data_IF_469540342839
#
_entry.id   IF_469540342839
#
_cell.length_a   1.000
_cell.length_b   1.000
_cell.length_c   1.000
_cell.angle_alpha   90.00
_cell.angle_beta   90.00
_cell.angle_gamma   90.00
#
_symmetry.space_group_name_H-M   'P 1'
#
loop_
_entity.id
_entity.type
_entity.pdbx_description
1 polymer ?
#
# COMPACT_ATOMS: atom_id res chain seq x y z
N UNK A 1 -8.82 38.28 -3.84
CA UNK A 1 -9.96 37.23 -3.35
C UNK A 1 -9.96 36.77 -2.35
N UNK A 2 -10.78 36.83 -1.67
CA UNK A 2 -11.05 36.66 0.03
C UNK A 2 -10.68 35.26 0.17
N UNK A 3 -10.02 34.89 1.27
CA UNK A 3 -10.42 33.24 2.27
C UNK A 3 -11.66 32.25 1.59
N UNK A 4 -12.67 33.20 1.49
CA UNK A 4 -14.06 32.36 1.66
C UNK A 4 -14.18 32.19 -0.07
N UNK A 5 -13.88 33.01 -0.92
CA UNK A 5 -14.31 33.16 -2.18
C UNK A 5 -13.34 31.86 -2.90
N UNK A 6 -11.84 31.81 -2.20
CA UNK A 6 -11.11 30.46 -2.78
C UNK A 6 -11.63 29.25 -2.06
N UNK A 7 -11.79 28.91 -1.09
CA UNK A 7 -12.65 27.91 -0.13
C UNK A 7 -13.64 27.33 -1.17
N UNK A 8 -14.75 28.21 -1.37
CA UNK A 8 -16.01 28.10 -2.01
C UNK A 8 -15.44 27.09 -3.29
N UNK A 9 -14.44 27.77 -4.54
CA UNK A 9 -14.14 27.46 -5.88
C UNK A 9 -13.49 25.90 -5.27
N UNK A 10 -12.57 25.92 -4.72
CA UNK A 10 -11.63 24.95 -3.99
C UNK A 10 -12.75 23.76 -3.40
N UNK A 11 -13.66 23.65 -2.70
CA UNK A 11 -14.69 22.71 -1.97
C UNK A 11 -14.29 21.41 -1.87
N UNK A 12 -14.35 20.96 -2.68
CA UNK A 12 -14.24 19.66 -3.15
C UNK A 12 -12.70 19.15 -2.95
N UNK A 13 -11.79 20.07 -3.78
CA UNK A 13 -10.48 19.50 -3.61
C UNK A 13 -10.28 19.19 -2.18
N UNK A 14 -10.81 20.37 -1.17
CA UNK A 14 -10.00 20.46 -0.02
C UNK A 14 -10.94 19.19 0.72
N UNK A 15 -11.65 18.84 0.68
CA UNK A 15 -12.30 17.68 0.90
C UNK A 15 -12.17 16.79 0.98
N UNK A 16 -11.50 16.10 -0.15
CA UNK A 16 -11.06 15.18 -0.87
C UNK A 16 -9.54 14.68 -0.63
N UNK A 17 -8.98 15.96 -0.09
CA UNK A 17 -7.49 15.90 0.20
C UNK A 17 -7.98 15.77 2.11
N UNK A 18 -8.91 16.66 3.00
CA UNK A 18 -9.59 16.35 4.33
C UNK A 18 -9.78 15.00 4.14
N UNK A 19 -10.11 14.32 4.03
CA UNK A 19 -11.48 13.06 4.13
C UNK A 19 -10.01 11.97 3.75
N UNK A 20 -8.75 12.34 2.59
CA UNK A 20 -7.95 11.24 2.54
C UNK A 20 -6.64 11.18 3.53
N UNK A 21 -6.15 12.64 4.31
CA UNK A 21 -6.22 12.40 5.69
C UNK A 21 -6.55 11.57 6.69
N UNK A 22 -7.94 12.21 6.85
CA UNK A 22 -8.50 11.64 7.94
C UNK A 22 -8.64 10.17 7.86
N UNK A 23 -9.11 9.51 6.74
CA UNK A 23 -8.74 8.31 6.59
C UNK A 23 -7.85 7.13 6.61
N UNK A 24 -6.95 7.64 6.44
CA UNK A 24 -5.27 7.36 6.68
C UNK A 24 -5.02 7.33 8.29
N UNK A 25 -5.37 8.33 8.88
CA UNK A 25 -4.95 8.59 10.09
C UNK A 25 -6.47 7.69 11.09
N UNK A 26 -7.62 7.40 10.78
CA UNK A 26 -8.35 6.18 11.08
C UNK A 26 -7.70 5.04 11.00
N UNK A 27 -7.14 4.56 9.77
CA UNK A 27 -6.40 3.35 9.37
C UNK A 27 -5.31 2.92 10.23
N UNK A 28 -4.06 4.37 10.36
CA UNK A 28 -3.40 3.96 11.50
C UNK A 28 -3.16 3.36 12.79
N UNK A 29 -4.49 4.76 13.18
CA UNK A 29 -5.19 4.35 14.86
C UNK A 29 -5.88 2.66 14.51
N UNK A 30 -6.78 2.24 13.76
CA UNK A 30 -7.08 0.86 14.58
C UNK A 30 -5.72 0.12 14.44
N UNK A 31 -5.01 0.53 13.18
CA UNK A 31 -3.87 -0.59 13.09
C UNK A 31 -3.04 -0.58 14.78
N UNK A 32 -2.53 0.39 15.27
CA UNK A 32 -1.93 0.50 16.81
C UNK A 32 -3.23 0.00 17.51
N UNK A 33 -4.54 0.07 17.58
CA UNK A 33 -5.22 -0.52 18.31
C UNK A 33 -5.52 -2.07 18.31
N UNK A 34 -5.83 -2.81 17.17
CA UNK A 34 -5.83 -3.79 16.66
C UNK A 34 -4.76 -4.98 17.13
N UNK A 35 -3.32 -4.63 16.58
CA UNK A 35 -2.44 -4.88 16.89
C UNK A 35 -1.53 -5.87 17.83
N UNK A 36 -1.84 -5.17 19.03
CA UNK A 36 -1.66 -5.75 20.26
C UNK A 36 -2.81 -6.72 21.09
N UNK A 37 -3.76 -6.22 20.52
CA UNK A 37 -4.73 -6.93 21.15
C UNK A 37 -4.86 -8.18 20.24
N UNK A 38 -4.90 -8.31 19.09
CA UNK A 38 -5.02 -9.91 18.23
C UNK A 38 -3.85 -10.31 18.82
N UNK A 39 -2.82 -9.73 19.02
CA UNK A 39 -1.46 -11.28 19.58
C UNK A 39 -1.89 -11.66 20.70
N UNK A 40 -2.14 -10.64 21.55
CA UNK A 40 -3.09 -10.75 23.25
C UNK A 40 -4.18 -11.93 22.94
N UNK A 41 -4.84 -12.15 22.17
CA UNK A 41 -6.09 -13.18 21.81
C UNK A 41 -5.94 -14.11 20.89
N UNK A 42 -4.97 -14.03 20.10
CA UNK A 42 -5.07 -14.92 19.26
C UNK A 42 -4.00 -15.59 19.72
N UNK A 43 -2.77 -15.29 20.12
CA UNK A 43 -1.51 -15.89 20.28
C UNK A 43 -0.60 -15.76 19.45
N UNK A 44 0.07 -15.96 19.45
CA UNK A 44 1.53 -15.62 18.45
C UNK A 44 1.09 -16.71 17.12
N UNK A 45 0.89 -17.66 17.13
CA UNK A 45 0.99 -18.55 16.04
C UNK A 45 -0.36 -18.14 15.27
N UNK A 46 -1.08 -17.69 15.68
CA UNK A 46 -2.66 -17.42 14.82
C UNK A 46 -2.59 -15.78 14.95
N UNK A 47 -2.27 -15.16 15.20
CA UNK A 47 -1.72 -13.77 14.56
C UNK A 47 -0.68 -13.90 13.61
N UNK A 48 0.50 -14.67 13.91
CA UNK A 48 1.26 -14.26 12.79
C UNK A 48 0.97 -14.98 11.37
N UNK A 49 0.01 -15.90 11.59
CA UNK A 49 -0.83 -16.90 10.16
C UNK A 49 -1.40 -16.04 9.35
N UNK A 50 -2.50 -15.05 10.43
CA UNK A 50 -3.43 -14.25 9.84
C UNK A 50 -2.80 -13.12 9.14
N UNK A 51 -1.55 -12.53 9.86
CA UNK A 51 -0.69 -11.68 8.85
C UNK A 51 0.06 -12.22 7.61
N UNK A 52 0.56 -13.39 7.43
CA UNK A 52 1.11 -13.94 6.30
C UNK A 52 0.01 -14.06 5.25
N UNK A 53 -1.33 -14.36 5.72
CA UNK A 53 -2.64 -14.27 4.87
C UNK A 53 -2.86 -13.09 4.26
N UNK A 54 -3.07 -12.05 5.18
CA UNK A 54 -3.12 -10.73 4.43
C UNK A 54 -2.29 -10.28 3.85
N UNK A 55 -1.11 -10.83 3.77
CA UNK A 55 -0.06 -10.40 2.55
C UNK A 55 -0.62 -11.19 1.50
N UNK A 56 -0.78 -12.28 1.59
CA UNK A 56 -0.97 -13.51 -0.01
C UNK A 56 -2.21 -12.49 -0.59
N UNK A 57 -3.27 -12.34 0.04
CA UNK A 57 -4.80 -10.98 -0.37
C UNK A 57 -3.56 -10.19 -1.04
N UNK A 58 -2.67 -9.46 -0.22
CA UNK A 58 -2.25 -7.98 -1.25
C UNK A 58 -1.39 -8.34 -2.00
N UNK A 59 -0.53 -9.63 -2.08
CA UNK A 59 -0.09 -10.25 -3.68
C UNK A 59 -0.81 -10.16 -4.26
N UNK A 60 -1.82 -10.99 -4.18
CA UNK A 60 -2.78 -11.46 -5.10
C UNK A 60 -3.30 -10.43 -5.77
N UNK A 61 -3.41 -9.09 -5.28
CA UNK A 61 -3.65 -7.52 -5.87
C UNK A 61 -3.31 -7.64 -7.24
N UNK A 62 -1.99 -8.11 -7.04
CA UNK A 62 -1.04 -8.10 -8.52
C UNK A 62 -2.15 -8.35 -9.69
N UNK A 63 -3.07 -9.74 -9.53
CA UNK A 63 -3.69 -9.96 -10.60
C UNK A 63 -5.04 -8.73 -11.01
N UNK A 64 -4.95 -7.54 -10.29
CA UNK A 64 -5.28 -6.65 -10.85
C UNK A 64 -4.92 -5.78 -12.15
N UNK A 65 -3.65 -6.13 -13.02
CA UNK A 65 -2.65 -6.08 -13.56
C UNK A 65 -2.83 -4.56 -14.12
N UNK A 66 -3.29 -3.09 -12.83
CA UNK A 66 -2.86 -1.97 -12.77
C UNK A 66 -4.40 -1.71 -13.93
N UNK A 67 -5.44 -2.58 -14.44
CA UNK A 67 -6.85 -2.26 -14.87
C UNK A 67 -7.42 -1.09 -14.44
N UNK A 68 -7.40 -0.96 -13.10
CA UNK A 68 -8.35 -0.04 -12.08
C UNK A 68 -7.82 1.19 -12.08
N UNK A 69 -6.58 1.69 -11.76
CA UNK A 69 -5.80 3.27 -12.03
C UNK A 69 -5.98 3.29 -13.52
N UNK A 70 -5.69 2.49 -14.37
CA UNK A 70 -5.65 2.60 -15.68
C UNK A 70 -7.55 3.55 -16.14
N UNK A 71 -7.99 2.46 -15.56
CA UNK A 71 -9.50 2.71 -15.50
C UNK A 71 -10.05 4.05 -15.20
N UNK A 72 -9.76 4.67 -14.25
CA UNK A 72 -9.82 5.96 -14.02
C UNK A 72 -9.73 6.87 -14.91
N UNK A 73 -8.06 7.17 -15.26
CA UNK A 73 -7.97 7.83 -16.90
C UNK A 73 -8.92 7.60 -18.10
N UNK A 74 -8.88 6.13 -18.36
CA UNK A 74 -9.73 6.20 -19.64
C UNK A 74 -11.07 6.43 -19.71
N UNK A 75 -11.80 7.07 -18.32
CA UNK A 75 -13.55 6.88 -18.51
C UNK A 75 -13.23 8.54 -17.91
N UNK A 76 -11.69 9.59 -17.93
CA UNK A 76 -12.00 10.52 -17.62
C UNK A 76 -11.80 11.30 -19.17
N UNK A 77 -10.91 10.22 -20.20
CA UNK A 77 -10.29 10.68 -21.70
C UNK A 77 -11.39 10.60 -22.36
N UNK A 78 -12.40 9.37 -22.16
CA UNK A 78 -12.74 8.17 -23.36
C UNK A 78 -14.51 8.41 -22.64
N UNK A 79 -15.31 9.03 -22.17
CA UNK A 79 -16.68 9.54 -21.37
C UNK A 79 -17.67 8.56 -22.32
N UNK A 80 -17.50 8.55 -23.67
CA UNK A 80 -18.29 7.22 -24.35
C UNK A 80 -18.53 6.42 -24.48
N UNK A 81 -16.96 5.45 -23.99
CA UNK A 81 -16.94 4.49 -23.66
C UNK A 81 -16.99 3.73 -22.47
N UNK A 82 -17.80 4.60 -21.54
CA UNK A 82 -17.72 4.16 -20.41
C UNK A 82 -17.91 2.65 -19.77
N UNK A 83 -19.68 2.56 -20.34
CA UNK A 83 -19.92 1.52 -20.66
C UNK A 83 -19.05 0.08 -20.93
N UNK A 84 -18.41 0.23 -21.90
CA UNK A 84 -17.25 -0.74 -22.52
C UNK A 84 -16.51 -1.16 -21.63
N UNK A 85 -15.56 -0.09 -21.22
CA UNK A 85 -14.48 -0.22 -20.05
C UNK A 85 -14.70 -0.88 -18.62
N UNK A 86 -16.15 -0.56 -18.06
CA UNK A 86 -16.28 -0.39 -17.21
C UNK A 86 -16.71 -2.46 -17.07
N UNK A 87 -17.72 -2.02 -18.11
CA UNK A 87 -18.07 -4.14 -18.31
C UNK A 87 -16.71 -5.24 -18.28
N UNK A 88 -15.93 -4.47 -19.00
CA UNK A 88 -14.85 -5.17 -19.08
C UNK A 88 -13.91 -5.40 -17.91
N UNK A 89 -13.72 -4.81 -17.16
CA UNK A 89 -12.77 -4.56 -15.95
C UNK A 89 -13.70 -5.15 -15.31
N UNK A 90 -14.97 -4.95 -14.79
CA UNK A 90 -16.14 -6.00 -13.87
C UNK A 90 -16.21 -7.42 -14.30
N UNK A 91 -15.96 -7.76 -15.50
CA UNK A 91 -16.45 -9.04 -15.88
C UNK A 91 -14.65 -10.02 -15.69
N UNK A 92 -13.73 -9.04 -15.64
CA UNK A 92 -12.49 -9.73 -15.31
C UNK A 92 -12.41 -10.46 -14.15
N UNK A 93 -12.70 -9.68 -12.60
CA UNK A 93 -12.99 -9.94 -11.71
C UNK A 93 -13.95 -11.65 -11.33
N UNK A 94 -14.57 -11.64 -11.96
CA UNK A 94 -14.83 -13.63 -12.01
C UNK A 94 -13.78 -14.22 -12.44
N UNK A 95 -13.48 -13.71 -13.55
CA UNK A 95 -12.35 -14.95 -14.23
C UNK A 95 -10.66 -15.08 -13.15
N UNK A 96 -10.56 -13.80 -12.30
CA UNK A 96 -9.33 -13.70 -11.10
C UNK A 96 -9.98 -14.67 -9.91
N UNK A 97 -11.46 -14.53 -10.21
CA UNK A 97 -11.53 -15.33 -8.68
C UNK A 97 -11.65 -16.93 -8.62
N UNK A 98 -12.24 -17.37 -10.27
CA UNK A 98 -12.30 -18.49 -10.35
C UNK A 98 -10.79 -19.51 -10.62
N UNK A 99 -9.73 -18.36 -11.73
CA UNK A 99 -8.42 -18.82 -11.41
C UNK A 99 -7.34 -18.55 -10.13
N UNK A 100 -7.73 -18.26 -9.33
CA UNK A 100 -7.42 -17.41 -8.09
C UNK A 100 -7.54 -18.85 -7.01
N UNK A 101 -9.04 -19.63 -7.10
CA UNK A 101 -9.01 -20.82 -6.46
C UNK A 101 -7.93 -22.21 -6.50
N UNK A 102 -7.79 -22.76 -7.61
CA UNK A 102 -7.01 -23.65 -7.87
C UNK A 102 -5.01 -23.35 -7.48
N UNK A 103 -5.42 -21.79 -7.65
CA UNK A 103 -3.87 -21.32 -7.78
C UNK A 103 -3.41 -21.05 -6.30
N UNK A 104 -4.51 -20.70 -5.50
CA UNK A 104 -4.40 -20.92 -3.62
C UNK A 104 -4.33 -21.95 -3.11
N UNK A 105 -5.51 -23.03 -3.42
CA UNK A 105 -5.13 -24.50 -3.19
C UNK A 105 -3.55 -24.88 -3.32
N UNK A 106 -2.95 -24.92 -5.03
CA UNK A 106 -1.77 -25.14 -5.08
C UNK A 106 -0.89 -24.29 -4.17
N UNK A 107 -0.88 -23.53 -3.77
CA UNK A 107 0.05 -22.64 -2.85
C UNK A 107 -0.10 -23.24 -1.41
N UNK A 108 -1.36 -23.49 -0.88
CA UNK A 108 -1.52 -24.11 0.25
C UNK A 108 -1.39 -25.70 0.39
N UNK A 109 -1.69 -26.76 -0.67
CA UNK A 109 -1.41 -27.89 -0.26
C UNK A 109 0.05 -27.79 -0.59
N UNK A 110 1.23 -27.38 -1.45
CA UNK A 110 2.03 -27.54 -1.45
C UNK A 110 3.18 -27.26 -0.30
N UNK A 111 2.60 -26.40 0.50
CA UNK A 111 2.72 -25.97 2.36
C UNK A 111 3.74 -24.63 2.14
N UNK A 112 3.78 -23.96 0.82
CA UNK A 112 4.65 -22.80 0.33
C UNK A 112 4.00 -21.75 2.17
N UNK A 113 2.68 -21.96 2.59
CA UNK A 113 2.56 -21.34 3.73
C UNK A 113 1.93 -22.36 5.06
N UNK A 114 2.29 -22.76 5.39
CA UNK A 114 2.27 -23.17 6.92
C UNK A 114 0.58 -22.70 7.23
N UNK A 115 -0.26 -23.69 7.70
CA UNK A 115 -2.01 -23.05 7.81
C UNK A 115 -2.44 -24.40 8.42
N UNK A 116 -3.11 -24.23 9.90
CA UNK A 116 -4.16 -25.45 10.31
C UNK A 116 -5.19 -25.23 9.82
N UNK A 117 -6.15 -24.63 8.72
CA UNK A 117 -7.29 -24.62 8.02
C UNK A 117 -7.45 -25.76 7.06
N UNK A 118 -8.50 -26.28 6.72
CA UNK A 118 -8.28 -26.82 5.52
C UNK A 118 -7.73 -25.64 3.71
N UNK A 119 -6.82 -26.56 3.48
CA UNK A 119 -6.45 -25.50 2.16
C UNK A 119 -7.37 -25.13 1.24
N UNK A 120 -8.62 -26.07 0.58
CA UNK A 120 -9.62 -25.68 0.03
C UNK A 120 -10.88 -24.43 0.27
N UNK A 121 -10.92 -24.46 1.68
CA UNK A 121 -11.52 -23.41 2.04
C UNK A 121 -10.72 -22.11 2.01
N UNK A 122 -9.63 -21.94 2.84
CA UNK A 122 -8.76 -21.05 2.65
C UNK A 122 -8.49 -20.67 1.04
N UNK A 123 -8.46 -21.39 0.27
CA UNK A 123 -8.49 -21.30 -0.87
C UNK A 123 -9.39 -19.58 -1.51
N UNK A 124 -10.74 -20.72 -1.28
CA UNK A 124 -12.01 -20.08 -1.71
C UNK A 124 -12.27 -18.90 -0.96
N UNK A 125 -11.79 -18.49 0.42
CA UNK A 125 -12.02 -17.23 1.00
C UNK A 125 -10.73 -16.35 0.43
N UNK A 126 -9.70 -16.31 0.10
CA UNK A 126 -9.08 -15.77 -0.19
C UNK A 126 -8.67 -15.32 -1.90
N UNK A 127 -9.42 -16.57 -2.80
CA UNK A 127 -9.73 -15.70 -3.78
C UNK A 127 -10.81 -14.87 -4.22
N UNK A 128 -12.03 -14.77 -3.25
CA UNK A 128 -13.12 -13.94 -2.93
C UNK A 128 -13.12 -12.78 -2.58
N UNK A 129 -11.72 -12.76 -1.50
CA UNK A 129 -11.74 -11.44 -0.86
C UNK A 129 -10.41 -10.81 -1.91
N UNK A 130 -9.77 -11.60 -2.50
CA UNK A 130 -8.74 -10.74 -3.77
C UNK A 130 -10.06 -10.16 -5.13
N UNK A 131 -10.72 -10.96 -5.33
CA UNK A 131 -12.03 -10.31 -6.32
C UNK A 131 -13.33 -9.63 -5.59
N UNK A 132 -13.25 -9.48 -4.31
CA UNK A 132 -13.88 -8.31 -3.64
C UNK A 132 -13.24 -6.89 -3.68
N UNK A 133 -11.66 -6.88 -3.50
CA UNK A 133 -10.88 -6.19 -3.47
C UNK A 133 -10.50 -5.28 -5.16
N UNK A 134 -10.35 -6.49 -6.17
CA UNK A 134 -10.43 -5.62 -7.28
C UNK A 134 -11.92 -4.98 -7.64
N UNK A 135 -12.99 -5.30 -7.19
CA UNK A 135 -14.20 -4.32 -7.64
C UNK A 135 -14.13 -3.68 -7.07
N UNK A 136 -14.11 -3.27 -5.57
CA UNK A 136 -14.00 -2.36 -4.87
C UNK A 136 -12.88 -1.30 -5.47
N UNK A 137 -11.69 -1.61 -5.87
CA UNK A 137 -10.76 -0.49 -6.58
C UNK A 137 -11.39 0.06 -7.70
N UNK A 138 -12.31 -1.11 -8.62
CA UNK A 138 -12.91 -0.61 -9.36
C UNK A 138 -13.80 0.67 -9.34
N UNK A 139 -15.03 0.46 -8.68
CA UNK A 139 -15.85 1.67 -7.67
C UNK A 139 -15.01 2.74 -7.86
N UNK A 140 -14.07 2.36 -6.44
CA UNK A 140 -13.21 4.02 -6.72
C UNK A 140 -12.88 4.97 -7.77
N UNK A 141 -12.63 3.93 -8.63
CA UNK A 141 -11.91 4.51 -9.73
C UNK A 141 -12.94 4.99 -10.53
N UNK A 142 -14.47 4.71 -10.43
CA UNK A 142 -15.11 5.22 -11.32
C UNK A 142 -15.66 6.68 -10.45
N UNK A 143 -15.48 6.62 -8.90
CA UNK A 143 -15.81 7.77 -8.28
C UNK A 143 -15.19 9.29 -8.12
N UNK A 144 -13.87 8.38 -8.49
CA UNK A 144 -12.40 9.34 -8.69
C UNK A 144 -12.65 9.59 -10.16
N UNK A 145 -13.02 9.32 -11.34
CA UNK A 145 -13.01 9.40 -12.22
C UNK A 145 -14.15 10.92 -12.76
N UNK A 146 -14.90 11.33 -11.60
CA UNK A 146 -15.37 11.97 -11.62
C UNK A 146 -15.57 12.95 -10.30
N UNK A 147 -14.15 12.95 -9.69
CA UNK A 147 -13.99 13.99 -8.41
C UNK A 147 -14.46 13.73 -7.76
N UNK A 148 -14.85 12.24 -7.06
CA UNK A 148 -15.94 12.41 -5.59
C UNK A 148 -14.96 10.93 -4.91
N UNK A 149 -13.65 11.72 -4.90
CA UNK A 149 -12.30 10.77 -3.99
C UNK A 149 -12.93 10.44 -2.80
N UNK A 150 -13.60 11.71 -1.57
CA UNK A 150 -13.94 11.92 -0.39
C UNK A 150 -15.29 11.04 -0.06
N UNK A 151 -16.16 10.38 -1.38
CA UNK A 151 -17.16 9.51 -0.89
C UNK A 151 -16.54 7.79 -0.60
N UNK A 152 -15.19 8.08 -1.20
CA UNK A 152 -14.96 6.00 -1.17
C UNK A 152 -13.80 6.31 -0.06
N UNK A 153 -13.41 7.47 0.15
CA UNK A 153 -12.76 7.43 1.34
C UNK A 153 -13.66 7.44 2.83
N UNK A 154 -14.51 7.76 2.99
CA UNK A 154 -15.27 8.48 3.63
C UNK A 154 -16.34 6.75 3.60
N UNK A 155 -16.70 5.76 3.14
CA UNK A 155 -17.07 4.35 3.40
C UNK A 155 -15.86 3.58 3.32
N UNK A 156 -14.55 3.67 2.88
CA UNK A 156 -13.55 3.31 3.48
C UNK A 156 -13.18 3.20 5.11
N UNK A 157 -13.29 4.53 4.90
CA UNK A 157 -13.11 4.89 6.76
C UNK A 157 -14.05 4.00 7.66
N UNK A 158 -14.99 4.30 7.04
CA UNK A 158 -16.51 3.61 7.85
C UNK A 158 -16.58 1.46 8.04
N UNK A 159 -16.05 1.52 6.84
CA UNK A 159 -15.23 0.43 6.85
C UNK A 159 -14.09 -0.75 7.71
N UNK A 160 -13.23 0.35 7.84
CA UNK A 160 -11.94 0.06 8.55
C UNK A 160 -12.37 0.00 10.50
N UNK A 161 -13.35 1.34 10.58
CA UNK A 161 -13.96 1.29 11.58
C UNK A 161 -15.21 0.34 12.53
N UNK A 162 -15.83 -0.37 11.69
CA UNK A 162 -17.17 -1.36 11.75
C UNK A 162 -15.68 -2.83 11.71
N UNK A 163 -14.77 -2.60 10.74
CA UNK A 163 -14.10 -4.02 10.93
C UNK A 163 -13.36 -4.11 11.95
N UNK A 164 -12.94 -3.00 12.71
CA UNK A 164 -11.87 -3.10 14.09
C UNK A 164 -12.59 -3.29 15.09
N UNK A 165 -13.75 -3.15 15.20
CA UNK A 165 -15.07 -3.08 16.14
C UNK A 165 -15.64 -4.69 16.11
N UNK A 166 -15.65 -5.11 14.79
CA UNK A 166 -15.99 -6.73 14.88
C UNK A 166 -15.08 -7.86 15.33
N UNK A 167 -13.19 -7.33 14.72
CA UNK A 167 -12.22 -7.95 14.87
C UNK A 167 -12.16 -8.09 16.80
N UNK A 168 -12.23 -6.94 17.16
CA UNK A 168 -12.47 -6.66 18.67
C UNK A 168 -13.23 -7.78 19.37
N UNK A 169 -14.37 -8.12 18.75
CA UNK A 169 -15.25 -8.83 19.12
C UNK A 169 -15.37 -10.22 18.93
N UNK A 170 -14.22 -10.77 17.65
CA UNK A 170 -15.00 -11.92 16.92
C UNK A 170 -13.33 -12.83 17.78
N UNK A 171 -12.08 -11.85 18.15
CA UNK A 171 -10.87 -12.29 18.54
C UNK A 171 -11.08 -12.81 20.01
N UNK A 172 -11.93 -12.92 20.57
CA UNK A 172 -12.71 -13.87 21.95
C UNK A 172 -12.49 -15.07 21.61
N UNK A 173 -13.15 -15.52 20.28
CA UNK A 173 -13.03 -16.87 19.63
C UNK A 173 -11.19 -17.68 19.54
N UNK A 174 -10.41 -16.92 19.64
CA UNK A 174 -8.46 -17.35 19.40
C UNK A 174 -8.59 -17.60 17.96
N UNK A 175 -9.16 -17.81 16.56
CA UNK A 175 -8.93 -18.33 15.93
C UNK A 175 -9.16 -17.12 14.67
N UNK A 176 -7.99 -17.24 14.11
CA UNK A 176 -7.28 -16.67 12.56
C UNK A 176 -9.16 -16.33 11.50
N UNK A 177 -9.41 -17.49 11.17
CA UNK A 177 -10.63 -18.13 10.58
C UNK A 177 -12.19 -17.27 10.34
N UNK A 178 -12.17 -16.81 11.70
CA UNK A 178 -13.50 -15.89 11.99
C UNK A 178 -12.68 -14.06 11.70
N UNK A 179 -11.45 -14.12 11.78
CA UNK A 179 -11.02 -12.46 11.55
C UNK A 179 -11.10 -12.65 9.85
N UNK A 180 -10.88 -13.42 9.18
CA UNK A 180 -11.02 -13.56 7.45
C UNK A 180 -12.68 -13.51 7.07
N UNK A 181 -13.57 -13.68 7.90
CA UNK A 181 -15.02 -14.38 6.89
C UNK A 181 -15.04 -13.12 7.64
N UNK A 182 -14.61 -12.67 8.56
CA UNK A 182 -15.44 -10.42 8.88
C UNK A 182 -15.02 -9.88 7.81
N UNK A 183 -14.09 -9.79 7.83
CA UNK A 183 -13.20 -8.82 6.59
C UNK A 183 -14.08 -9.30 5.35
N UNK A 184 -14.69 -10.64 4.91
CA UNK A 184 -15.32 -10.72 3.64
C UNK A 184 -16.61 -10.18 3.64
N UNK A 185 -17.12 -10.19 4.88
CA UNK A 185 -18.57 -10.29 5.33
C UNK A 185 -18.33 -8.36 4.90
N UNK A 186 -17.57 -7.46 5.78
CA UNK A 186 -17.54 -6.49 5.68
C UNK A 186 -17.17 -5.93 4.35
N UNK A 187 -16.36 -6.84 3.31
CA UNK A 187 -16.21 -6.09 2.41
C UNK A 187 -16.97 -6.29 1.35
N UNK A 188 -17.87 -7.12 1.30
CA UNK A 188 -19.10 -7.52 0.85
C UNK A 188 -20.51 -6.11 0.66
N UNK A 189 -20.52 -5.60 2.33
CA UNK A 189 -21.38 -4.42 2.59
C UNK A 189 -20.74 -3.06 1.98
N UNK A 190 -19.32 -3.03 1.87
CA UNK A 190 -18.81 -1.80 1.71
C UNK A 190 -18.38 -1.55 0.42
N UNK A 191 -18.42 -3.08 -0.59
CA UNK A 191 -19.24 -3.38 -2.19
C UNK A 191 -20.18 -2.80 -2.38
N UNK A 192 -20.91 -3.14 -1.90
CA UNK A 192 -22.64 -3.17 -2.00
C UNK A 192 -22.77 -0.97 -1.74
N UNK A 193 -22.38 -0.71 -1.28
CA UNK A 193 -22.28 0.68 -0.81
C UNK A 193 -21.24 1.39 -1.97
N UNK A 194 -20.49 1.42 -1.99
CA UNK A 194 -19.83 1.85 -3.32
C UNK A 194 -19.91 1.46 -4.64
N UNK A 195 -20.42 0.38 -4.77
CA UNK A 195 -21.72 0.28 -6.59
C UNK A 195 -22.32 1.11 -5.70
N UNK A 196 -23.34 1.66 -5.36
CA UNK A 196 -24.69 1.96 -5.26
C UNK A 196 -24.33 3.69 -5.08
N UNK A 197 -23.40 3.96 -4.35
CA UNK A 197 -22.93 5.72 -4.95
C UNK A 197 -22.25 5.50 -6.17
N UNK A 198 -21.33 5.15 -6.51
CA UNK A 198 -21.40 4.99 -8.16
C UNK A 198 -21.94 4.80 -9.04
N UNK A 199 -22.80 4.10 -9.12
CA UNK A 199 -23.64 4.08 -10.03
C UNK A 199 -24.68 5.49 -9.83
N UNK A 200 -24.78 6.15 -8.51
CA UNK A 200 -25.60 7.61 -8.37
C UNK A 200 -25.01 8.67 -8.61
N UNK A 201 -23.50 8.38 -8.85
CA UNK A 201 -22.84 9.83 -9.40
C UNK A 201 -22.23 9.29 -10.70
N UNK A 202 -22.17 8.30 -11.84
CA UNK A 202 -21.93 8.00 -12.85
C UNK A 202 -23.34 7.09 -13.07
N UNK A 203 -23.83 7.49 -14.28
CA UNK A 203 -24.77 6.16 -14.94
C UNK A 203 -24.00 5.26 -16.10
N UNK A 204 -24.10 3.85 -15.33
CA UNK A 204 -23.48 3.09 -16.29
C UNK A 204 -24.43 1.68 -16.08
N UNK A 205 -24.57 0.99 -17.17
CA UNK A 205 -25.05 -0.51 -16.95
C UNK A 205 -24.15 -1.40 -16.82
N UNK A 206 -24.23 -2.34 -15.91
CA UNK A 206 -23.30 -4.05 -15.78
C UNK A 206 -24.13 -4.92 -16.83
N UNK A 207 -23.68 -5.60 -17.53
CA UNK A 207 -24.40 -6.64 -18.84
C UNK A 207 -23.18 -7.15 -19.34
N UNK A 208 -23.38 -8.69 -19.16
CA UNK A 208 -22.90 -9.40 -19.92
C UNK A 208 -22.72 -9.53 -21.88
N UNK A 209 -23.40 -8.64 -21.92
CA UNK A 209 -23.68 -8.52 -23.62
C UNK A 209 -22.60 -7.03 -23.49
N UNK A 210 -22.28 -6.46 -22.75
CA UNK A 210 -21.78 -5.20 -23.12
C UNK A 210 -20.01 -5.82 -22.62
N UNK A 211 -19.58 -6.86 -22.24
CA UNK A 211 -18.31 -7.43 -22.56
C UNK A 211 -17.59 -7.66 -23.62
N UNK A 212 -15.95 -7.03 -23.32
CA UNK A 212 -15.77 -7.52 -25.11
C UNK A 212 -13.98 -7.34 -24.83
N UNK A 213 -13.80 -8.65 -25.17
CA UNK A 213 -11.95 -9.09 -24.98
C UNK A 213 -11.48 -7.46 -25.78
N UNK A 214 -11.70 -6.93 -26.81
CA UNK A 214 -10.84 -6.02 -27.52
C UNK A 214 -10.89 -4.83 -26.76
N UNK A 215 -11.93 -4.78 -26.00
CA UNK A 215 -11.60 -3.21 -24.88
C UNK A 215 -11.08 -3.75 -23.47
N UNK A 216 -10.91 -4.83 -23.34
CA UNK A 216 -10.63 -5.41 -22.29
C UNK A 216 -8.90 -5.85 -22.63
N UNK A 217 -8.63 -6.27 -23.66
CA UNK A 217 -7.05 -6.15 -24.21
C UNK A 217 -6.60 -5.05 -24.10
N UNK A 218 -7.38 -3.91 -24.82
CA UNK A 218 -7.29 -2.68 -25.10
C UNK A 218 -6.56 -2.20 -23.30
N UNK A 219 -7.71 -2.19 -22.61
CA UNK A 219 -7.48 -1.78 -21.21
C UNK A 219 -6.07 -2.17 -20.56
N UNK A 220 -5.76 -3.52 -20.53
CA UNK A 220 -4.64 -4.17 -20.31
C UNK A 220 -3.25 -3.66 -21.00
N UNK A 221 -3.43 -3.01 -22.20
CA UNK A 221 -1.90 -2.65 -23.05
C UNK A 221 -1.73 -1.25 -22.39
N UNK A 222 -3.01 -0.32 -21.98
CA UNK A 222 -2.88 0.98 -21.19
C UNK A 222 -2.49 0.86 -19.99
N UNK A 223 -2.52 -0.17 -19.05
CA UNK A 223 -2.65 -0.73 -17.30
C UNK A 223 -0.93 -0.74 -17.20
N UNK A 224 -0.25 -1.31 -18.73
CA UNK A 224 0.74 -1.97 -18.17
C UNK A 224 1.43 -1.19 -17.33
N UNK A 225 1.95 -0.13 -17.48
CA UNK A 225 3.02 1.04 -16.74
C UNK A 225 2.41 1.34 -15.45
N UNK A 226 0.99 1.04 -15.39
CA UNK A 226 0.35 1.20 -13.86
C UNK A 226 1.05 -0.26 -13.04
N UNK A 227 0.64 -1.23 -13.54
CA UNK A 227 0.94 -2.80 -13.40
C UNK A 227 2.13 -2.64 -13.21
N UNK A 228 3.40 -2.56 -13.39
CA UNK A 228 5.02 -2.43 -13.56
C UNK A 228 5.05 -1.81 -12.05
N UNK A 229 4.78 -0.15 -11.37
CA UNK A 229 5.02 0.25 -10.67
C UNK A 229 3.85 -0.22 -9.35
N UNK A 230 3.16 -1.25 -9.32
CA UNK A 230 2.45 -1.82 -8.65
C UNK A 230 3.28 -3.12 -7.91
N UNK A 231 3.73 -3.55 -9.08
CA UNK A 231 4.10 -4.91 -8.72
C UNK A 231 5.60 -4.78 -8.22
N UNK A 232 6.54 -3.87 -8.40
CA UNK A 232 7.42 -3.22 -7.18
C UNK A 232 7.16 -3.05 -6.29
N UNK A 233 6.29 -2.11 -5.36
CA UNK A 233 5.88 -2.29 -4.57
C UNK A 233 5.55 -3.39 -3.38
N UNK A 234 4.29 -3.82 -4.61
CA UNK A 234 4.03 -5.50 -3.75
C UNK A 234 4.88 -6.09 -3.48
N UNK A 235 6.40 -6.69 -4.09
CA UNK A 235 7.41 -7.36 -4.01
C UNK A 235 8.43 -7.05 -2.65
N UNK A 236 8.21 -5.68 -2.85
CA UNK A 236 8.90 -4.81 -1.69
C UNK A 236 8.50 -5.26 -0.53
N UNK A 237 7.41 -4.84 0.05
CA UNK A 237 6.34 -5.07 1.08
C UNK A 237 6.28 -5.85 1.09
N UNK A 238 5.25 -6.94 0.32
CA UNK A 238 4.64 -8.13 1.07
C UNK A 238 4.98 -9.39 0.35
N UNK A 239 5.94 -9.57 -0.51
CA UNK A 239 6.75 -11.06 -1.15
C UNK A 239 7.17 -11.49 0.31
N UNK A 240 8.30 -10.59 0.45
CA UNK A 240 9.07 -11.00 1.63
C UNK A 240 8.52 -11.26 3.21
N UNK A 241 7.67 -10.39 3.32
CA UNK A 241 6.55 -11.65 4.72
C UNK A 241 6.08 -12.73 4.12
N UNK A 242 5.72 -13.17 3.58
CA UNK A 242 5.75 -14.78 3.04
C UNK A 242 6.76 -15.49 2.97
N UNK A 243 7.44 -15.10 2.07
CA UNK A 243 8.75 -15.21 2.03
C UNK A 243 9.55 -15.78 3.41
N UNK A 244 9.35 -14.89 4.44
CA UNK A 244 9.90 -14.98 5.52
C UNK A 244 8.92 -16.04 6.67
N UNK A 245 7.75 -15.98 6.46
CA UNK A 245 7.38 -17.11 7.38
C UNK A 245 7.63 -18.89 7.01
N UNK A 246 8.41 -19.13 6.09
CA UNK A 246 8.95 -20.05 5.92
C UNK A 246 10.42 -20.87 6.65
N UNK A 247 10.73 -19.16 7.14
CA UNK A 247 11.98 -19.26 7.58
C UNK A 247 12.28 -18.95 9.12
N UNK A 248 11.17 -18.30 9.70
CA UNK A 248 10.95 -17.82 10.55
C UNK A 248 9.95 -18.73 11.51
N UNK A 249 9.97 -18.37 13.11
CA UNK A 249 9.42 -19.11 14.05
C UNK A 249 7.47 -18.37 13.62
N UNK A 250 6.95 -19.12 14.17
CA UNK A 250 5.52 -18.34 14.59
C UNK A 250 5.51 -16.68 15.92
N UNK A 251 6.60 -16.92 16.82
CA UNK A 251 6.52 -15.83 17.82
C UNK A 251 7.66 -14.90 16.98
N UNK A 252 8.71 -15.40 16.02
CA UNK A 252 9.69 -14.36 15.52
C UNK A 252 8.61 -13.74 14.19
N UNK A 253 7.85 -14.27 13.78
CA UNK A 253 6.94 -13.58 12.78
C UNK A 253 5.85 -12.63 13.13
N UNK A 254 5.73 -12.76 14.66
CA UNK A 254 4.21 -11.93 15.52
C UNK A 254 5.08 -10.82 16.00
N UNK A 255 6.48 -11.10 16.17
CA UNK A 255 7.77 -10.21 16.64
C UNK A 255 7.60 -8.63 15.35
N UNK A 256 8.26 -9.83 14.24
CA UNK A 256 7.98 -9.14 12.97
C UNK A 256 6.78 -7.88 12.68
N UNK A 257 5.86 -8.50 12.53
CA UNK A 257 4.98 -7.91 12.34
C UNK A 257 4.16 -7.10 12.88
N UNK A 258 4.59 -6.78 14.46
CA UNK A 258 4.17 -5.72 15.20
C UNK A 258 5.18 -4.88 15.13
N UNK A 259 6.47 -4.76 14.91
CA UNK A 259 7.59 -3.86 14.98
C UNK A 259 7.27 -3.18 13.44
N UNK A 260 6.93 -3.69 11.98
CA UNK A 260 6.36 -3.52 11.09
C UNK A 260 5.35 -2.71 10.92
N UNK A 261 3.91 -3.16 11.36
CA UNK A 261 2.79 -2.39 12.23
C UNK A 261 3.21 -0.60 12.89
N UNK A 262 3.97 -0.89 13.58
CA UNK A 262 4.45 0.58 14.63
C UNK A 262 5.07 1.14 13.33
N UNK A 263 6.33 0.77 12.52
CA UNK A 263 6.86 1.56 11.93
C UNK A 263 5.81 2.28 10.24
N UNK A 264 5.19 0.74 9.79
CA UNK A 264 4.08 1.46 9.12
C UNK A 264 2.84 2.46 9.30
N UNK A 265 2.77 2.69 10.30
CA UNK A 265 2.12 4.34 10.60
C UNK A 265 2.91 5.60 10.76
N UNK A 266 4.03 5.32 11.21
CA UNK A 266 4.82 6.64 11.41
C UNK A 266 5.32 6.52 9.84
N UNK A 267 5.76 5.89 9.21
CA UNK A 267 5.97 5.95 7.80
C UNK A 267 4.91 6.41 6.82
N UNK A 268 3.75 6.15 7.15
CA UNK A 268 2.62 6.85 6.75
C UNK A 268 2.51 8.33 7.04
N UNK A 269 2.31 8.41 8.34
CA UNK A 269 2.13 9.85 9.07
C UNK A 269 3.59 10.78 8.22
N UNK A 270 4.62 10.26 8.88
CA UNK A 270 5.88 10.97 7.90
C UNK A 270 6.01 11.80 6.29
N UNK A 271 5.87 10.41 5.37
CA UNK A 271 5.44 10.60 4.00
C UNK A 271 4.67 11.46 3.16
N UNK A 272 3.23 11.64 4.05
CA UNK A 272 2.36 11.97 3.49
C UNK A 272 2.88 13.68 3.66
N UNK A 273 3.81 14.13 4.52
CA UNK A 273 3.93 15.52 4.40
C UNK A 273 4.70 15.67 3.35
N UNK A 274 5.51 15.16 2.30
CA UNK A 274 6.36 15.19 1.43
C UNK A 274 4.98 14.96 -0.03
N UNK A 275 3.78 14.38 0.47
CA UNK A 275 2.95 14.35 -1.01
C UNK A 275 2.07 15.66 -1.30
N UNK A 276 2.14 16.40 0.04
CA UNK A 276 1.54 17.56 -0.16
C UNK A 276 2.30 18.43 -0.93
N UNK A 277 3.41 18.61 -1.40
CA UNK A 277 4.19 19.42 -2.50
C UNK A 277 4.12 18.42 -3.80
N UNK A 278 3.50 18.06 -4.26
CA UNK A 278 3.40 17.37 -5.15
C UNK A 278 2.91 18.24 -6.62
N UNK A 279 1.61 19.12 -6.30
CA UNK A 279 1.18 19.61 -7.13
C UNK A 279 1.66 20.94 -7.45
N UNK A 280 2.56 21.66 -6.34
CA UNK A 280 3.22 22.81 -6.40
C UNK A 280 4.73 22.36 -7.44
N UNK A 281 4.93 20.87 -7.44
CA UNK A 281 6.18 20.56 -8.23
C UNK A 281 5.82 20.35 -9.66
N UNK A 282 4.66 20.08 -9.66
CA UNK A 282 4.02 19.86 -11.07
C UNK A 282 3.62 21.33 -11.68
N UNK A 283 3.56 21.86 -10.79
CA UNK A 283 2.57 23.56 -11.03
C UNK A 283 3.85 24.25 -11.85
N UNK A 284 5.32 24.34 -10.57
CA UNK A 284 6.59 25.07 -11.42
C UNK A 284 7.26 24.25 -12.44
N UNK A 285 7.43 23.29 -12.74
CA UNK A 285 7.56 22.01 -13.82
C UNK A 285 6.95 22.84 -15.03
N UNK A 286 6.02 22.66 -15.28
CA UNK A 286 4.86 23.85 -16.28
C UNK A 286 4.87 25.23 -16.60
N UNK A 287 5.50 25.82 -15.60
CA UNK A 287 6.16 27.21 -15.29
C UNK A 287 8.21 27.12 -16.67
N UNK A 288 8.54 26.15 -16.26
CA UNK A 288 9.77 26.19 -16.20
C UNK A 288 10.77 26.81 -15.57
N UNK A 289 9.98 26.45 -14.27
CA UNK A 289 11.01 27.37 -13.00
C UNK A 289 12.58 26.36 -12.45
N UNK A 290 12.53 26.10 -13.41
CA UNK A 290 13.60 24.74 -12.79
C UNK A 290 15.07 25.19 -12.00
N UNK A 291 15.37 26.78 -11.98
CA UNK A 291 16.16 27.08 -10.64
C UNK A 291 15.60 27.19 -9.33
N UNK A 292 14.02 27.27 -9.30
CA UNK A 292 13.44 27.52 -8.31
C UNK A 292 12.85 25.99 -7.62
N UNK A 293 12.78 25.01 -8.36
CA UNK A 293 12.60 23.59 -8.38
C UNK A 293 13.95 22.87 -7.30
N UNK A 294 15.11 23.81 -8.17
CA UNK A 294 16.50 23.44 -7.22
C UNK A 294 16.34 23.42 -5.97
N UNK A 295 16.25 24.93 -5.79
CA UNK A 295 16.54 25.40 -4.77
C UNK A 295 15.44 24.89 -3.89
N UNK A 296 14.37 24.66 -3.99
CA UNK A 296 13.18 24.03 -3.44
C UNK A 296 13.45 22.66 -2.68
N UNK A 297 13.92 21.57 -3.63
CA UNK A 297 14.30 20.39 -3.43
C UNK A 297 15.41 20.37 -1.89
N UNK A 298 16.53 21.21 -2.39
CA UNK A 298 17.14 21.67 -1.60
C UNK A 298 17.01 22.10 -0.04
N UNK A 299 16.14 22.84 0.37
CA UNK A 299 15.55 23.27 1.56
C UNK A 299 14.40 22.12 1.60
N UNK A 300 13.70 21.23 1.07
CA UNK A 300 12.46 20.69 1.71
C UNK A 300 13.87 19.11 2.19
N UNK A 301 14.30 19.11 1.25
CA UNK A 301 15.58 17.79 1.34
C UNK A 301 16.16 17.71 3.17
N UNK A 302 16.47 19.57 2.76
CA UNK A 302 17.76 19.46 4.41
C UNK A 302 16.36 19.47 5.54
N UNK A 303 15.18 20.20 5.37
CA UNK A 303 13.86 19.96 6.42
C UNK A 303 13.56 19.03 7.44
N UNK A 304 13.69 17.68 5.99
CA UNK A 304 13.09 17.01 6.39
C UNK A 304 14.10 15.42 6.39
N UNK A 305 15.43 15.67 6.62
CA UNK A 305 16.55 15.43 6.59
C UNK A 305 16.28 15.21 8.39
N UNK A 306 16.34 16.92 8.65
CA UNK A 306 16.45 17.13 9.81
C UNK A 306 15.25 16.77 10.72
N UNK A 307 14.14 16.96 10.69
CA UNK A 307 12.99 16.38 11.07
C UNK A 307 12.95 15.12 11.43
N UNK A 308 13.74 13.71 10.63
CA UNK A 308 13.49 12.64 10.23
C UNK A 308 14.61 11.99 11.04
N UNK A 309 16.16 12.93 11.46
CA UNK A 309 17.01 12.82 12.36
C UNK A 309 16.53 12.70 13.78
N UNK A 310 15.80 13.92 14.15
CA UNK A 310 15.10 14.12 15.61
C UNK A 310 14.33 12.91 15.76
N UNK A 311 13.59 12.46 14.66
CA UNK A 311 12.64 11.35 14.77
C UNK A 311 13.50 9.72 15.49
N UNK A 312 14.10 9.82 14.28
CA UNK A 312 15.10 8.95 15.06
C UNK A 312 16.45 8.79 16.01
N UNK A 313 16.45 9.79 16.46
CA UNK A 313 17.17 10.19 18.27
C UNK A 313 15.90 9.88 19.25
N UNK A 314 14.94 10.16 18.73
CA UNK A 314 13.49 10.32 19.26
C UNK A 314 13.66 8.62 19.71
N UNK A 315 13.27 7.74 18.30
CA UNK A 315 13.20 6.47 18.69
C UNK A 315 14.29 5.46 18.74
N UNK A 316 15.28 6.15 19.10
CA UNK A 316 16.67 5.43 19.54
C UNK A 316 16.44 5.48 21.23
N UNK A 317 16.09 6.85 22.06
CA UNK A 317 15.96 7.24 23.05
C UNK A 317 15.13 6.22 23.85
N UNK A 318 14.23 6.54 23.50
CA UNK A 318 12.76 6.34 24.09
C UNK A 318 11.59 4.87 23.35
N UNK A 319 12.03 4.70 22.23
CA UNK A 319 10.60 4.12 21.22
C UNK A 319 10.88 2.52 21.64
N UNK A 320 12.05 2.08 21.93
CA UNK A 320 11.82 0.48 22.55
C UNK A 320 10.94 0.76 23.77
N UNK A 321 10.98 1.62 24.45
CA UNK A 321 10.14 1.94 25.82
C UNK A 321 8.69 1.91 25.14
N UNK A 322 8.37 2.93 24.18
CA UNK A 322 7.10 2.87 23.86
C UNK A 322 6.42 1.94 22.96
N UNK A 323 8.02 0.90 22.32
CA UNK A 323 6.88 -0.42 21.70
C UNK A 323 7.07 -1.51 22.68
N UNK A 324 7.81 -1.70 23.82
CA UNK A 324 7.48 -3.03 24.43
C UNK A 324 5.80 -2.31 25.37
N UNK A 325 6.12 -1.31 25.54
CA UNK A 325 4.33 -0.63 26.48
C UNK A 325 3.64 -0.82 25.39
N UNK A 326 3.57 -0.33 24.14
CA UNK A 326 2.77 -0.66 23.25
C UNK A 326 1.87 -2.61 23.19
N UNK A 327 3.22 -2.86 22.53
CA UNK A 327 3.25 -4.47 22.64
C UNK A 327 2.84 -5.53 23.01
N UNK A 328 3.44 -4.60 24.40
CA UNK A 328 3.85 -6.23 25.81
C UNK A 328 5.04 -7.06 25.55
N UNK A 329 5.49 -6.98 24.22
CA UNK A 329 6.94 -7.59 24.16
C UNK A 329 8.04 -7.22 24.06
N UNK A 330 8.79 -7.75 25.27
CA UNK A 330 10.10 -7.40 25.53
C UNK A 330 11.32 -8.68 24.94
N UNK A 331 11.98 -8.74 24.46
CA UNK A 331 13.15 -9.80 23.77
C UNK A 331 14.18 -8.65 22.70
N UNK A 332 15.40 -9.38 23.10
CA UNK A 332 16.60 -9.06 22.47
C UNK A 332 16.18 -8.92 21.12
N UNK A 333 15.77 -9.96 20.18
CA UNK A 333 16.14 -9.68 18.79
C UNK A 333 14.84 -8.92 18.50
N UNK A 334 13.61 -8.50 18.98
CA UNK A 334 12.68 -7.26 18.70
C UNK A 334 13.48 -6.14 19.37
N UNK A 335 13.73 -6.11 20.14
CA UNK A 335 14.99 -4.55 20.39
C UNK A 335 15.39 -4.46 19.13
N UNK A 336 16.86 -5.52 18.91
CA UNK A 336 17.44 -5.13 17.64
C UNK A 336 16.74 -4.97 16.14
N UNK A 337 15.83 -5.68 16.05
CA UNK A 337 14.84 -5.60 15.34
C UNK A 337 13.91 -4.05 14.85
N UNK A 338 13.74 -3.76 16.00
CA UNK A 338 12.99 -2.36 16.50
C UNK A 338 13.90 -1.16 15.64
N UNK A 339 15.45 -1.09 17.03
CA UNK A 339 16.38 -0.30 15.70
C UNK A 339 16.87 -0.39 14.59
N UNK A 340 16.92 -1.46 14.32
CA UNK A 340 17.09 -1.55 12.70
C UNK A 340 15.96 -0.87 11.99
N UNK A 341 14.82 -1.00 12.13
CA UNK A 341 13.98 -0.48 11.60
C UNK A 341 14.01 1.03 11.71
N UNK A 342 14.36 1.76 13.24
CA UNK A 342 13.93 3.22 12.74
C UNK A 342 15.37 3.53 11.60
N UNK A 343 16.63 3.12 12.13
CA UNK A 343 17.53 3.61 10.37
C UNK A 343 16.95 3.23 9.50
N UNK A 344 16.06 2.47 8.67
CA UNK A 344 15.21 1.85 7.79
C UNK A 344 14.55 2.89 7.23
N UNK A 345 13.94 3.50 8.73
CA UNK A 345 12.49 4.59 8.56
C UNK A 345 12.98 6.33 8.26
N UNK A 346 13.88 5.87 8.70
CA UNK A 346 15.36 7.46 8.78
C UNK A 346 15.46 7.55 6.94
N UNK A 347 16.28 6.61 7.11
CA UNK A 347 16.37 6.84 5.52
C UNK A 347 15.36 6.60 4.15
N UNK A 348 14.29 5.79 4.34
CA UNK A 348 13.23 5.60 3.52
C UNK A 348 12.58 6.97 3.65
N UNK A 349 12.25 8.12 4.85
CA UNK A 349 11.77 9.53 4.87
C UNK A 349 12.62 10.22 4.08
N UNK A 350 14.12 10.34 4.32
CA UNK A 350 14.78 11.29 3.39
C UNK A 350 14.68 10.74 1.90
N UNK A 351 14.92 9.54 1.25
CA UNK A 351 14.55 9.50 -0.13
C UNK A 351 13.36 9.68 -0.18
N UNK A 352 12.39 9.30 0.32
CA UNK A 352 10.63 9.65 -0.45
C UNK A 352 10.66 10.97 -0.97
N UNK A 353 11.34 12.94 -0.69
CA UNK A 353 11.72 13.40 -1.14
C UNK A 353 12.31 13.46 -2.42
N UNK A 354 12.81 12.72 -2.83
CA UNK A 354 13.76 12.65 -4.10
C UNK A 354 12.58 11.93 -4.92
N UNK A 355 11.90 10.96 -4.30
CA UNK A 355 10.92 10.35 -5.02
C UNK A 355 9.39 10.96 -5.49
N UNK A 356 8.82 11.94 -4.81
CA UNK A 356 7.72 12.74 -4.72
C UNK A 356 8.65 14.13 -5.93
N UNK A 357 9.49 14.40 -5.85
CA UNK A 357 9.90 15.42 -6.69
C UNK A 357 9.99 14.43 -8.29
N UNK A 358 10.68 13.65 -8.02
CA UNK A 358 10.68 12.76 -9.58
C UNK A 358 9.29 12.14 -9.93
N UNK A 359 8.11 12.03 -9.40
CA UNK A 359 7.10 11.70 -9.68
C UNK A 359 6.51 13.09 -10.37
N UNK A 360 6.37 13.91 -9.57
CA UNK A 360 5.81 15.62 -9.75
C UNK A 360 6.66 16.07 -11.29
N UNK A 361 7.76 15.66 -11.33
CA UNK A 361 8.64 15.55 -12.83
C UNK A 361 8.43 15.08 -13.78
N UNK A 362 8.02 14.12 -13.67
CA UNK A 362 7.35 12.96 -14.83
C UNK A 362 8.44 12.30 -15.18
N UNK A 363 9.81 12.36 -14.44
CA UNK A 363 11.19 11.67 -14.34
C UNK A 363 11.18 10.28 -13.53
N UNK A 364 10.09 9.30 -14.04
CA UNK A 364 9.91 8.03 -13.13
C UNK A 364 9.92 6.83 -14.15
N UNK A 365 10.56 6.98 -15.24
CA UNK A 365 10.78 5.49 -16.21
C UNK A 365 11.71 4.81 -15.35
N UNK A 366 12.88 5.49 -15.18
CA UNK A 366 14.35 4.92 -14.84
C UNK A 366 14.66 4.59 -13.10
N UNK A 367 13.81 5.40 -12.30
CA UNK A 367 13.55 5.14 -11.07
C UNK A 367 12.82 3.93 -10.81
N UNK A 368 11.63 3.44 -11.70
CA UNK A 368 10.78 2.56 -11.64
C UNK A 368 11.53 1.58 -11.67
N UNK A 369 12.55 1.09 -12.96
CA UNK A 369 13.41 0.01 -13.22
C UNK A 369 14.08 -0.14 -12.24
N UNK A 370 14.99 0.90 -11.82
CA UNK A 370 16.15 0.46 -10.56
C UNK A 370 15.51 -0.31 -9.33
N UNK A 371 14.35 0.39 -9.15
CA UNK A 371 13.11 0.20 -7.82
C UNK A 371 12.22 -1.58 -8.33
N UNK A 372 12.24 -2.03 -9.34
CA UNK A 372 12.07 -3.45 -9.80
C UNK A 372 13.26 -4.13 -9.51
N UNK A 373 14.08 -3.84 -9.85
CA UNK A 373 15.69 -4.80 -10.02
C UNK A 373 15.59 -4.56 -8.25
N UNK A 374 15.83 -3.52 -7.88
CA UNK A 374 15.88 -3.94 -6.00
C UNK A 374 14.92 -4.56 -5.57
N UNK A 375 13.34 -4.74 -5.94
CA UNK A 375 12.18 -5.81 -5.39
C UNK A 375 12.91 -6.61 -5.73
N UNK A 376 12.99 -7.23 -6.46
CA UNK A 376 13.52 -8.72 -7.49
C UNK A 376 14.67 -9.14 -6.02
N UNK A 377 15.70 -8.51 -6.21
CA UNK A 377 16.76 -8.63 -5.45
C UNK A 377 16.43 -9.06 -4.07
N UNK A 378 15.83 -8.06 -3.41
CA UNK A 378 15.62 -8.24 -2.09
C UNK A 378 15.13 -9.50 -1.75
N UNK A 379 14.28 -10.15 -2.51
CA UNK A 379 13.46 -11.35 -1.84
C UNK A 379 14.98 -12.33 -1.70
N UNK A 380 15.84 -12.32 -2.53
CA UNK A 380 16.89 -13.16 -2.62
C UNK A 380 17.97 -12.94 -1.59
N UNK A 381 18.13 -11.65 -1.63
CA UNK A 381 19.29 -10.87 -0.25
C UNK A 381 18.22 -11.50 1.00
N UNK A 382 17.10 -11.09 1.32
CA UNK A 382 16.67 -11.36 2.47
C UNK A 382 16.50 -12.77 3.03
N UNK A 383 16.40 -14.28 2.36
CA UNK A 383 16.81 -15.54 2.39
C UNK A 383 18.05 -15.20 2.79
N UNK A 384 18.92 -14.60 2.36
CA UNK A 384 20.65 -14.92 2.75
C UNK A 384 20.79 -14.74 4.06
N UNK A 385 20.02 -13.41 4.38
CA UNK A 385 20.74 -12.69 5.34
C UNK A 385 19.86 -13.41 6.77
N UNK A 386 18.56 -13.93 6.73
CA UNK A 386 17.62 -14.67 7.62
C UNK A 386 18.39 -15.71 8.21
N UNK A 387 19.00 -16.25 6.92
CA UNK A 387 20.20 -17.65 7.66
C UNK A 387 21.17 -17.03 8.08
N UNK A 388 21.70 -16.21 8.08
CA UNK A 388 23.43 -15.56 9.11
C UNK A 388 22.94 -15.25 10.24
N UNK A 389 21.64 -13.68 10.01
CA UNK A 389 21.30 -13.08 11.61
C UNK A 389 20.05 -13.21 11.86
N UNK A 390 19.28 -14.13 11.54
CA UNK A 390 18.02 -14.49 12.07
C UNK A 390 16.96 -13.25 11.64
N UNK A 391 15.85 -13.13 12.71
CA UNK A 391 14.92 -12.07 12.45
C UNK A 391 15.82 -10.28 12.38
N UNK A 392 16.91 -9.99 12.74
CA UNK A 392 17.13 -8.90 12.13
C UNK A 392 18.01 -8.52 10.88
N UNK A 393 18.00 -9.54 10.35
CA UNK A 393 18.83 -9.97 8.95
C UNK A 393 17.53 -9.48 7.86
N UNK A 394 16.30 -9.97 8.14
CA UNK A 394 15.80 -9.03 7.06
C UNK A 394 15.68 -7.59 6.80
N UNK A 395 16.00 -6.80 8.08
CA UNK A 395 15.94 -5.40 7.76
C UNK A 395 17.42 -4.98 7.56
N UNK A 396 18.08 -5.59 7.67
CA UNK A 396 19.24 -5.40 7.46
C UNK A 396 19.64 -5.84 5.54
N UNK A 397 19.02 -6.90 4.95
CA UNK A 397 18.94 -7.27 3.57
C UNK A 397 18.12 -5.92 2.81
N UNK A 398 17.26 -5.58 3.35
CA UNK A 398 16.68 -4.14 3.21
C UNK A 398 17.43 -3.17 3.15
N UNK A 399 17.84 -2.45 4.04
CA UNK A 399 18.98 -1.23 4.38
C UNK A 399 19.90 -1.73 3.31
N UNK A 400 20.49 -3.04 3.18
CA UNK A 400 21.97 -3.16 2.29
C UNK A 400 21.43 -2.40 1.23
N UNK A 401 20.15 -3.22 0.24
CA UNK A 401 20.06 -3.01 -1.02
C UNK A 401 19.58 -1.21 -1.14
N UNK A 402 18.63 -0.77 -0.20
CA UNK A 402 17.87 0.38 -0.52
C UNK A 402 19.48 1.42 -0.41
N UNK A 403 20.20 1.11 0.23
CA UNK A 403 21.51 2.20 0.16
C UNK A 403 22.26 2.10 -1.01
N UNK A 404 22.22 0.48 -1.37
CA UNK A 404 23.07 0.63 -2.77
C UNK A 404 22.02 0.87 -4.27
N UNK A 405 21.01 1.00 -3.93
CA UNK A 405 20.10 1.37 -5.19
C UNK A 405 19.15 2.58 -5.27
N UNK A 406 18.53 2.48 -4.65
CA UNK A 406 17.55 3.65 -4.36
C UNK A 406 17.81 5.17 -3.81
N UNK A 407 18.24 5.00 -3.14
CA UNK A 407 18.66 6.23 -1.89
C UNK A 407 19.82 6.75 -2.63
N UNK A 408 20.77 6.32 -3.15
CA UNK A 408 21.96 6.91 -3.32
C UNK A 408 21.53 7.65 -5.57
N UNK A 409 21.00 6.56 -5.97
CA UNK A 409 20.38 6.70 -7.05
C UNK A 409 19.15 8.17 -6.81
N UNK A 410 18.20 7.90 -6.65
CA UNK A 410 17.30 8.64 -6.79
C UNK A 410 17.54 10.21 -6.71
N UNK A 411 18.25 10.77 -5.60
CA UNK A 411 18.74 12.50 -5.63
C UNK A 411 19.60 12.78 -6.43
N UNK A 412 20.66 11.87 -6.72
CA UNK A 412 21.64 11.98 -7.97
C UNK A 412 21.16 11.83 -9.52
N UNK A 413 19.93 11.03 -10.04
CA UNK A 413 19.31 11.47 -10.93
C UNK A 413 18.14 12.49 -11.20
N UNK A 414 17.77 12.71 -10.03
CA UNK A 414 16.80 14.10 -10.05
C UNK A 414 17.82 15.11 -10.25
N UNK A 415 18.90 15.91 -9.58
CA UNK A 415 19.84 16.55 -9.22
C UNK A 415 20.51 16.81 -11.20
N UNK A 416 20.97 15.40 -11.57
CA UNK A 416 21.29 15.70 -13.22
C UNK A 416 20.08 15.83 -13.70
N UNK A 417 18.83 15.91 -13.85
CA UNK A 417 17.93 15.85 -14.56
C UNK A 417 17.06 17.64 -14.24
N UNK A 418 17.07 18.35 -12.96
CA UNK A 418 17.09 19.45 -12.56
C UNK A 418 18.28 20.10 -13.46
N UNK A 419 19.81 19.81 -13.73
CA UNK A 419 20.74 20.50 -14.06
C UNK A 419 20.48 20.66 -15.59
N UNK A 420 20.34 19.68 -16.21
CA UNK A 420 19.84 19.64 -17.52
C UNK A 420 18.96 20.46 -18.19
N UNK A 421 18.16 20.33 -17.14
CA UNK A 421 16.68 21.42 -17.49
C UNK A 421 16.91 23.10 -17.38
N UNK A 422 18.02 23.15 -16.22
CA UNK A 422 18.21 24.94 -16.02
C UNK A 422 19.03 25.20 -17.04
N UNK A 423 20.04 24.17 -17.86
CA UNK A 423 21.45 24.92 -18.51
C UNK A 423 20.32 25.32 -20.25
N UNK A 424 19.03 24.47 -20.15
CA UNK A 424 18.43 24.84 -21.75
C UNK A 424 17.59 25.93 -21.45
#
# INVERSE_FOLDING_TARGET
>A
MGIRAWLIEHKRYISNLGTTFISQGVTALSLLFLTPLLVARLGESEFSMYGVLLNVIVIASIFDLGLNAGLCHRLIQEPERRNLLINAVFFYSPIVFLIGIPVFFFIFYLGWVNISAPAWLLSIVIALAVAQNMLALQFESILQSVNKVYVAKLLRMSKTILEAFLFYLVSYGGQFEWLLLVSVLVNFFFLLFLYLFAKKQLVFKISLSLFNWVALRSQLKYSFWYFQSMLASVVTYNVQIVVMSHYLSSTQMAIFLMVFRFYEVLRLGMTNFAQVLFPSISAMQAKGEWALLTKKFKEVWVRVFVLSLVVLVLLIMWGNRVFIWWSGYDSPEGNTLFLSYALYLFLLVVDHVSVIFLLGLRFTKIPAIVSTIQSLLSVVVTIYFIKIWGLPGVVWASLLLFVLTTLVFNPIYLLQKLKEHRNK
#
